data_IF_906576581656
#
_entry.id   IF_906576581656
#
_cell.length_a   1.000
_cell.length_b   1.000
_cell.length_c   1.000
_cell.angle_alpha   90.00
_cell.angle_beta   90.00
_cell.angle_gamma   90.00
#
_symmetry.space_group_name_H-M   'P 1'
#
loop_
_entity.id
_entity.type
_entity.pdbx_description
1 polymer ?
#
# COMPACT_ATOMS: atom_id res chain seq x y z
N UNK A 1 -8.10 -17.17 -41.84
CA UNK A 1 -9.42 -17.26 -40.57
C UNK A 1 -8.61 -16.90 -39.73
N UNK A 2 -9.08 -15.58 -39.58
CA UNK A 2 -8.44 -14.67 -38.34
C UNK A 2 -8.96 -15.30 -37.12
N UNK A 3 -8.52 -15.49 -36.14
CA UNK A 3 -8.87 -15.56 -34.73
C UNK A 3 -9.18 -14.21 -34.10
N UNK A 4 -10.54 -13.67 -34.38
CA UNK A 4 -10.94 -12.80 -33.31
C UNK A 4 -10.67 -12.85 -31.79
N UNK A 5 -9.34 -12.57 -31.30
CA UNK A 5 -9.42 -12.47 -30.41
C UNK A 5 -10.37 -11.09 -29.65
N UNK A 6 -10.88 -11.85 -29.08
CA UNK A 6 -12.24 -11.58 -28.31
C UNK A 6 -11.63 -10.70 -27.23
N UNK A 7 -11.51 -9.47 -27.17
CA UNK A 7 -10.66 -8.95 -26.22
C UNK A 7 -11.60 -8.31 -24.79
N UNK A 8 -11.58 -9.17 -23.90
CA UNK A 8 -11.79 -9.16 -22.47
C UNK A 8 -10.23 -8.74 -21.62
N UNK A 9 -9.98 -7.51 -21.26
CA UNK A 9 -8.43 -7.63 -20.69
C UNK A 9 -8.39 -8.89 -19.92
N UNK A 10 -7.04 -8.98 -19.71
CA UNK A 10 -6.88 -10.36 -19.68
C UNK A 10 -6.49 -10.43 -17.53
N UNK A 11 -7.38 -10.93 -16.97
CA UNK A 11 -7.05 -11.12 -15.79
C UNK A 11 -6.18 -11.43 -15.02
N UNK A 12 -5.06 -10.04 -14.60
CA UNK A 12 -3.70 -10.22 -14.34
C UNK A 12 -4.27 -11.48 -12.99
N UNK A 13 -3.04 -12.32 -12.49
CA UNK A 13 -3.02 -12.73 -11.40
C UNK A 13 -2.40 -12.41 -10.68
N UNK A 14 -2.27 -12.53 -8.98
CA UNK A 14 -1.57 -12.17 -7.90
C UNK A 14 0.14 -12.43 -8.49
N UNK A 15 0.70 -12.74 -9.16
CA UNK A 15 1.90 -12.83 -9.38
C UNK A 15 2.42 -11.89 -10.51
N UNK A 16 1.38 -11.84 -11.81
CA UNK A 16 1.42 -10.46 -12.54
C UNK A 16 1.77 -9.29 -11.83
N UNK A 17 0.85 -9.05 -11.25
CA UNK A 17 0.44 -7.99 -10.00
C UNK A 17 1.67 -7.78 -9.36
N UNK A 18 2.13 -8.97 -8.66
CA UNK A 18 3.30 -8.09 -7.70
C UNK A 18 4.60 -8.06 -8.35
N UNK A 19 4.83 -8.48 -9.56
CA UNK A 19 5.63 -8.14 -10.73
C UNK A 19 5.27 -6.60 -10.89
N UNK A 20 4.41 -6.17 -11.16
CA UNK A 20 3.97 -4.88 -11.36
C UNK A 20 4.45 -3.65 -10.61
N UNK A 21 3.76 -4.17 -9.15
CA UNK A 21 4.19 -3.26 -7.84
C UNK A 21 5.16 -3.13 -7.51
N UNK A 22 6.42 -4.21 -7.77
CA UNK A 22 7.65 -4.13 -7.67
C UNK A 22 8.66 -3.17 -8.70
N UNK A 23 7.90 -3.14 -9.58
CA UNK A 23 8.57 -2.02 -10.96
C UNK A 23 8.31 -0.53 -10.23
N UNK A 24 6.89 -0.85 -9.81
CA UNK A 24 6.35 0.79 -9.22
C UNK A 24 7.00 1.33 -8.33
N UNK A 25 7.80 0.28 -7.22
CA UNK A 25 8.09 0.92 -6.13
C UNK A 25 9.75 0.75 -6.47
N UNK A 26 10.00 0.56 -7.32
CA UNK A 26 11.75 0.81 -7.38
C UNK A 26 11.74 2.48 -8.44
N UNK A 27 10.77 2.35 -9.22
CA UNK A 27 10.30 3.96 -9.59
C UNK A 27 9.74 5.21 -9.03
N UNK A 28 9.50 4.77 -7.75
CA UNK A 28 9.05 5.42 -6.71
C UNK A 28 10.81 5.69 -5.84
N UNK A 29 11.30 4.64 -5.75
CA UNK A 29 12.77 4.74 -4.59
C UNK A 29 13.83 5.46 -5.95
N UNK A 30 13.43 5.44 -7.00
CA UNK A 30 14.31 6.36 -7.45
C UNK A 30 14.01 7.35 -7.82
N UNK A 31 12.74 7.95 -8.22
CA UNK A 31 11.97 9.14 -7.42
C UNK A 31 12.39 9.57 -6.40
N UNK A 32 12.25 9.16 -5.38
CA UNK A 32 12.67 9.89 -3.90
C UNK A 32 14.58 10.08 -4.05
N UNK A 33 15.06 9.22 -4.46
CA UNK A 33 16.60 9.36 -4.16
C UNK A 33 17.03 10.70 -5.19
N UNK A 34 16.36 11.18 -6.23
CA UNK A 34 16.03 12.24 -7.26
C UNK A 34 15.80 13.23 -6.60
N UNK A 35 15.15 13.03 -5.96
CA UNK A 35 14.12 14.06 -5.31
C UNK A 35 15.19 14.70 -3.68
N UNK A 36 15.72 13.85 -3.31
CA UNK A 36 17.05 14.11 -1.99
C UNK A 36 18.40 14.44 -2.57
N UNK A 37 18.54 13.81 -3.76
CA UNK A 37 19.49 14.22 -4.40
C UNK A 37 19.49 16.13 -4.92
N UNK A 38 18.33 16.66 -5.44
CA UNK A 38 17.97 17.76 -6.23
C UNK A 38 17.28 18.45 -5.38
N UNK A 39 17.19 18.35 -4.06
CA UNK A 39 15.82 19.05 -2.71
C UNK A 39 16.60 20.73 -3.17
N UNK A 40 17.59 20.88 -2.99
CA UNK A 40 17.44 22.34 -3.04
C UNK A 40 18.29 22.93 -4.28
N UNK A 41 17.94 22.53 -5.73
CA UNK A 41 17.64 22.67 -6.71
C UNK A 41 16.75 23.96 -7.81
N UNK A 42 16.95 24.82 -8.22
CA UNK A 42 16.36 25.91 -8.68
C UNK A 42 15.22 24.79 -9.69
N UNK A 43 16.05 24.13 -10.26
CA UNK A 43 15.10 23.38 -11.78
C UNK A 43 15.25 21.76 -11.23
N UNK A 44 14.75 21.57 -9.97
CA UNK A 44 14.53 20.22 -9.59
C UNK A 44 13.57 19.42 -9.98
N UNK A 45 12.71 19.88 -10.29
CA UNK A 45 11.35 19.03 -11.27
C UNK A 45 11.78 19.02 -12.52
N UNK A 46 12.32 19.87 -13.45
CA UNK A 46 12.76 19.55 -14.78
C UNK A 46 13.48 18.12 -14.97
N UNK A 47 14.78 18.55 -13.70
CA UNK A 47 15.94 17.44 -13.85
C UNK A 47 15.24 16.20 -12.97
N UNK A 48 14.30 15.81 -12.52
CA UNK A 48 13.59 14.98 -12.09
C UNK A 48 12.81 14.13 -13.21
N UNK A 49 12.30 14.65 -13.88
CA UNK A 49 11.12 14.88 -14.90
C UNK A 49 12.19 14.00 -16.14
N UNK A 50 13.44 14.48 -16.39
CA UNK A 50 14.22 14.01 -17.49
C UNK A 50 15.09 12.61 -17.16
N UNK A 51 15.29 12.42 -15.91
CA UNK A 51 16.02 11.42 -15.35
C UNK A 51 15.28 10.57 -14.81
N UNK A 52 13.56 10.57 -14.98
CA UNK A 52 13.07 10.14 -14.83
C UNK A 52 12.08 8.94 -16.36
N UNK A 53 12.83 9.96 -17.19
CA UNK A 53 12.26 10.04 -18.86
C UNK A 53 10.74 9.82 -18.90
N UNK A 54 9.84 11.21 -18.51
CA UNK A 54 8.90 11.68 -18.06
C UNK A 54 8.57 12.82 -19.60
N UNK A 55 9.81 13.61 -19.37
CA UNK A 55 10.30 14.25 -20.60
C UNK A 55 10.61 13.80 -21.94
N UNK A 56 9.64 12.88 -22.97
CA UNK A 56 9.91 12.06 -24.34
C UNK A 56 8.59 12.72 -25.31
N UNK A 57 8.04 13.68 -24.74
CA UNK A 57 7.33 14.55 -26.34
C UNK A 57 7.47 15.58 -26.62
N UNK A 58 8.60 15.91 -27.34
CA UNK A 58 9.10 17.13 -27.79
C UNK A 58 8.01 17.41 -28.51
N UNK A 59 6.81 17.08 -29.60
CA UNK A 59 5.91 16.90 -30.43
C UNK A 59 4.60 17.41 -29.95
N UNK A 60 4.03 17.60 -29.12
CA UNK A 60 2.59 18.19 -28.49
C UNK A 60 2.30 19.44 -27.47
N UNK A 61 3.10 20.35 -28.61
CA UNK A 61 3.07 21.67 -28.08
C UNK A 61 1.12 22.43 -28.06
N UNK A 62 0.36 21.67 -29.14
CA UNK A 62 -1.14 22.19 -29.25
C UNK A 62 -2.02 21.50 -29.03
N UNK A 63 -1.93 21.24 -27.30
CA UNK A 63 -2.60 21.03 -26.51
C UNK A 63 -3.09 21.57 -24.91
N UNK A 64 -2.33 22.78 -24.71
CA UNK A 64 -1.65 23.50 -23.64
C UNK A 64 -2.66 24.68 -23.47
N UNK A 65 -3.77 24.72 -24.69
CA UNK A 65 -4.89 25.74 -24.07
C UNK A 65 -6.05 25.23 -23.53
N UNK A 66 -6.88 24.03 -24.02
CA UNK A 66 -7.68 23.10 -23.52
C UNK A 66 -7.96 22.91 -21.87
N UNK A 67 -7.11 22.75 -21.48
CA UNK A 67 -6.86 22.26 -19.68
C UNK A 67 -7.08 23.93 -18.96
N UNK A 68 -6.80 25.09 -19.22
CA UNK A 68 -7.08 25.47 -18.86
C UNK A 68 -8.87 26.48 -18.92
N UNK A 69 -9.72 26.17 -19.65
CA UNK A 69 -10.74 25.86 -19.30
C UNK A 69 -12.00 25.24 -19.13
N UNK A 70 -11.32 24.52 -18.49
CA UNK A 70 -11.94 23.42 -17.42
C UNK A 70 -11.67 23.67 -16.09
N UNK A 71 -11.11 24.96 -15.23
CA UNK A 71 -11.04 24.98 -14.12
C UNK A 71 -12.69 25.82 -13.29
N UNK A 72 -13.71 25.62 -14.35
CA UNK A 72 -14.69 25.76 -13.80
C UNK A 72 -15.44 24.29 -13.23
N UNK A 73 -15.11 23.31 -14.18
CA UNK A 73 -15.23 21.99 -13.55
C UNK A 73 -14.83 21.19 -12.43
N UNK A 74 -13.88 21.86 -12.31
CA UNK A 74 -12.90 20.96 -11.24
C UNK A 74 -13.38 21.23 -10.13
N UNK A 75 -14.27 22.19 -9.64
CA UNK A 75 -14.77 22.57 -8.18
C UNK A 75 -16.12 21.18 -8.32
N UNK A 76 -16.54 20.87 -9.11
CA UNK A 76 -17.56 19.70 -8.66
C UNK A 76 -17.06 18.52 -8.61
N UNK A 77 -15.87 18.27 -9.27
CA UNK A 77 -15.12 17.11 -9.40
C UNK A 77 -14.45 16.88 -8.11
N UNK A 78 -13.95 17.87 -7.40
CA UNK A 78 -13.27 17.87 -5.88
C UNK A 78 -14.44 17.20 -5.21
N UNK A 79 -15.22 17.99 -5.17
CA UNK A 79 -16.54 17.62 -4.35
C UNK A 79 -16.91 16.17 -4.35
N UNK A 80 -16.86 15.39 -5.64
CA UNK A 80 -17.47 14.00 -6.18
C UNK A 80 -15.85 13.19 -5.54
N UNK A 81 -15.06 13.57 -5.59
CA UNK A 81 -13.90 12.67 -4.76
C UNK A 81 -13.53 12.80 -3.66
N UNK A 82 -13.80 14.32 -3.14
CA UNK A 82 -14.00 14.26 -1.44
C UNK A 82 -15.00 13.18 -0.84
N UNK A 83 -16.41 13.51 -1.63
CA UNK A 83 -17.44 12.29 -0.73
C UNK A 83 -17.00 10.75 -1.13
N UNK A 84 -16.28 10.59 -2.18
CA UNK A 84 -16.16 9.47 -2.39
C UNK A 84 -14.31 8.82 -1.70
N UNK A 85 -13.55 9.38 -1.26
CA UNK A 85 -12.62 9.56 -0.21
C UNK A 85 -13.35 9.18 1.27
N UNK A 86 -14.61 10.14 1.54
CA UNK A 86 -15.05 9.59 2.72
C UNK A 86 -15.72 8.57 2.55
N UNK A 87 -16.37 7.89 1.73
CA UNK A 87 -16.96 6.73 2.21
C UNK A 87 -16.11 5.61 1.97
N UNK A 88 -14.89 5.48 0.85
CA UNK A 88 -14.04 4.28 1.30
C UNK A 88 -13.53 4.67 2.83
N UNK A 89 -13.43 5.59 3.70
CA UNK A 89 -12.79 6.01 4.74
C UNK A 89 -13.93 5.25 5.55
N UNK A 90 -14.98 5.26 5.69
CA UNK A 90 -16.03 4.69 6.65
C UNK A 90 -16.23 2.99 5.85
N UNK A 91 -16.11 2.75 4.62
CA UNK A 91 -15.70 1.42 4.69
C UNK A 91 -14.64 0.73 5.26
N UNK A 92 -13.55 1.08 5.52
CA UNK A 92 -12.32 1.04 6.38
C UNK A 92 -12.71 0.89 7.60
N UNK A 93 -13.14 1.93 8.05
CA UNK A 93 -13.50 2.03 9.62
C UNK A 93 -14.81 1.20 9.82
N UNK A 94 -15.38 0.57 9.36
CA UNK A 94 -16.15 -0.28 9.40
C UNK A 94 -15.58 -1.95 9.53
N UNK A 95 -14.39 -1.83 9.28
CA UNK A 95 -13.43 -3.47 8.79
C UNK A 95 -13.36 -3.25 10.20
N UNK A 96 -13.12 -4.79 10.59
CA UNK A 96 -12.76 -4.61 11.94
C UNK A 96 -11.17 -5.30 11.63
N UNK A 97 -10.92 -5.87 11.00
CA UNK A 97 -9.13 -6.44 10.99
C UNK A 97 -8.31 -4.91 10.74
N UNK A 98 -9.10 -4.39 9.30
CA UNK A 98 -8.64 -2.55 9.44
C UNK A 98 -8.63 -2.13 11.09
N UNK A 99 -9.40 -1.54 11.52
CA UNK A 99 -9.55 -0.97 13.35
C UNK A 99 -8.73 -2.10 14.03
N UNK A 100 -8.36 -3.24 13.81
CA UNK A 100 -7.27 -3.89 14.60
C UNK A 100 -5.67 -3.68 13.74
N UNK A 101 -5.54 -3.19 13.19
CA UNK A 101 -4.14 -2.65 12.53
C UNK A 101 -4.13 -1.19 13.29
N UNK A 102 -5.22 -0.51 12.95
CA UNK A 102 -4.71 0.92 13.89
C UNK A 102 -4.14 0.83 15.18
N UNK A 103 -5.26 -0.39 15.90
CA UNK A 103 -4.83 -0.10 17.27
C UNK A 103 -3.25 -0.93 17.53
N UNK A 104 -2.93 -1.68 16.75
CA UNK A 104 -1.42 -2.02 16.44
C UNK A 104 -0.77 -1.47 16.42
N UNK A 105 -0.91 -0.18 15.43
CA UNK A 105 -0.13 1.15 15.02
C UNK A 105 -0.15 1.63 16.36
N UNK A 106 -0.81 1.81 17.05
CA UNK A 106 -0.98 2.84 18.15
C UNK A 106 -0.53 1.85 19.44
N UNK A 107 -0.38 0.99 19.51
CA UNK A 107 0.49 -0.02 20.81
C UNK A 107 1.72 0.51 20.19
N UNK A 108 2.08 -0.08 19.28
CA UNK A 108 3.59 -0.21 18.56
C UNK A 108 3.87 1.47 18.80
N UNK A 109 3.46 2.66 18.56
CA UNK A 109 3.55 3.58 18.57
C UNK A 109 3.80 4.02 19.92
N UNK A 110 3.20 3.81 21.18
CA UNK A 110 2.96 4.06 22.42
C UNK A 110 4.26 3.81 23.28
N UNK A 111 4.57 2.29 22.68
CA UNK A 111 5.37 1.18 23.22
C UNK A 111 6.70 2.05 22.97
N UNK A 112 7.34 2.82 21.95
CA UNK A 112 8.45 2.90 21.28
C UNK A 112 8.23 4.40 21.71
N UNK A 113 7.70 5.22 22.02
CA UNK A 113 7.41 6.72 22.56
C UNK A 113 7.71 6.40 24.07
N UNK A 114 6.98 5.59 24.37
CA UNK A 114 7.07 5.40 25.93
C UNK A 114 8.92 5.08 26.50
N UNK A 115 9.64 4.56 25.71
CA UNK A 115 10.85 4.35 26.35
C UNK A 115 11.97 5.28 25.36
N UNK A 116 12.61 6.27 26.23
CA UNK A 116 13.83 6.85 25.16
C UNK A 116 14.75 5.58 24.50
N UNK A 117 14.88 4.15 25.01
CA UNK A 117 16.15 3.02 24.45
C UNK A 117 15.79 2.84 23.42
N UNK A 118 14.32 2.98 22.71
CA UNK A 118 13.50 2.80 21.73
C UNK A 118 13.34 3.43 20.59
N UNK A 119 13.12 4.92 20.68
CA UNK A 119 12.98 5.55 19.86
C UNK A 119 13.69 5.88 18.69
N UNK A 120 14.74 5.64 18.85
CA UNK A 120 15.63 5.98 17.57
C UNK A 120 17.03 3.92 17.12
N UNK A 121 15.73 3.06 18.46
CA UNK A 121 16.82 1.76 17.35
C UNK A 121 16.04 1.42 16.60
N UNK A 122 17.49 0.91 15.91
CA UNK A 122 17.04 0.38 14.50
C UNK A 122 15.60 -0.78 14.35
N UNK A 123 15.81 -1.79 15.16
CA UNK A 123 14.37 -2.73 15.69
C UNK A 123 13.49 -2.19 15.79
N UNK A 124 13.47 -1.38 16.98
CA UNK A 124 11.71 -0.86 17.41
C UNK A 124 11.24 0.17 15.90
N UNK A 125 12.16 0.93 15.21
CA UNK A 125 11.62 1.61 14.20
C UNK A 125 11.44 0.34 12.91
N UNK A 126 12.06 -0.50 13.09
CA UNK A 126 11.89 -1.79 12.01
C UNK A 126 10.35 -2.15 12.16
N UNK A 127 10.14 -2.16 13.64
CA UNK A 127 9.00 -3.02 14.49
C UNK A 127 7.95 -1.97 14.12
N UNK A 128 7.92 -0.28 14.38
CA UNK A 128 6.90 0.67 13.65
C UNK A 128 6.81 0.75 12.49
N UNK A 129 7.62 0.51 11.74
CA UNK A 129 7.36 0.65 10.23
C UNK A 129 6.66 -0.53 9.62
N UNK A 130 7.08 -1.48 9.85
CA UNK A 130 6.32 -3.01 9.55
C UNK A 130 4.91 -3.11 9.76
N UNK A 131 4.65 -2.64 11.12
CA UNK A 131 3.14 -2.43 11.58
C UNK A 131 2.42 -1.80 10.83
N UNK A 132 3.26 -0.19 10.54
CA UNK A 132 2.42 0.70 9.46
C UNK A 132 2.00 0.16 8.19
N UNK A 133 3.06 -0.25 7.44
CA UNK A 133 3.03 -1.06 6.07
C UNK A 133 2.04 -2.20 6.03
N UNK A 134 2.03 -2.81 7.65
CA UNK A 134 0.57 -3.85 6.84
C UNK A 134 -0.50 -3.03 7.13
N UNK A 135 -1.11 -2.48 7.86
CA UNK A 135 -2.20 -1.36 7.59
C UNK A 135 -2.42 -0.53 6.28
N UNK A 136 -1.43 -0.15 5.94
CA UNK A 136 -1.46 0.37 4.57
C UNK A 136 -1.61 -0.72 3.64
N UNK A 137 -1.17 -1.51 3.68
CA UNK A 137 -0.97 -2.41 2.12
C UNK A 137 -2.64 -3.53 2.69
N UNK A 138 -3.12 -3.52 3.89
CA UNK A 138 -4.56 -3.94 4.10
C UNK A 138 -5.62 -2.87 3.60
N UNK A 139 -5.48 -1.76 4.29
CA UNK A 139 -5.99 -0.59 3.52
C UNK A 139 -6.21 -0.77 1.55
N UNK A 140 -5.10 -0.74 1.27
CA UNK A 140 -4.91 -0.78 -0.23
C UNK A 140 -5.68 -2.14 -0.63
N UNK A 141 -5.44 -3.04 -0.01
CA UNK A 141 -6.61 -4.15 -0.27
C UNK A 141 -7.82 -4.38 -0.22
N UNK A 142 -8.21 -3.23 0.57
CA UNK A 142 -9.85 -3.08 1.23
C UNK A 142 -10.64 -1.84 0.31
N UNK A 143 -9.84 -0.65 0.04
CA UNK A 143 -10.08 0.22 -1.02
C UNK A 143 -9.98 0.04 -2.08
N UNK A 144 -10.96 -0.19 -2.93
CA UNK A 144 -10.96 -0.95 -4.07
C UNK A 144 -12.05 -1.06 -4.94
N UNK A 145 -12.19 -0.24 -5.69
CA UNK A 145 -13.96 -0.11 -6.57
C UNK A 145 -13.74 -1.05 -7.44
N UNK A 146 -15.19 -2.04 -7.33
CA UNK A 146 -15.27 -3.27 -7.80
C UNK A 146 -14.52 -4.80 -7.79
N UNK A 147 -13.83 -4.87 -6.64
CA UNK A 147 -13.35 -6.41 -7.06
C UNK A 147 -12.97 -6.61 -8.60
N UNK A 148 -12.72 -5.72 -9.13
CA UNK A 148 -12.21 -6.26 -10.79
C UNK A 148 -10.92 -6.64 -10.57
N UNK A 149 -9.99 -6.36 -9.90
CA UNK A 149 -8.36 -6.88 -9.88
C UNK A 149 -8.32 -7.56 -9.13
N UNK A 150 -8.94 -8.86 -8.56
CA UNK A 150 -8.92 -9.70 -7.70
C UNK A 150 -7.20 -10.01 -7.55
N UNK A 151 -6.85 -9.92 -8.39
CA UNK A 151 -5.42 -10.59 -8.64
C UNK A 151 -4.39 -9.51 -7.93
N UNK A 152 -4.15 -8.22 -7.95
CA UNK A 152 -3.80 -7.01 -6.86
C UNK A 152 -4.52 -6.78 -5.56
N UNK A 153 -5.73 -7.28 -5.37
CA UNK A 153 -6.10 -7.87 -3.71
C UNK A 153 -5.41 -8.37 -2.97
N UNK A 154 -5.23 -9.55 -4.01
CA UNK A 154 -4.47 -11.01 -3.39
C UNK A 154 -2.93 -10.54 -3.12
N UNK A 155 -2.44 -9.73 -4.17
CA UNK A 155 -0.76 -9.37 -4.30
C UNK A 155 -0.60 -7.94 -2.98
N UNK A 156 -1.67 -7.18 -2.85
CA UNK A 156 -1.52 -6.15 -1.40
C UNK A 156 -1.72 -7.17 -0.30
N UNK A 157 -2.96 -7.88 -0.14
CA UNK A 157 -2.62 -8.61 0.98
C UNK A 157 -1.60 -9.64 1.39
N UNK A 158 -0.77 -10.28 0.06
CA UNK A 158 0.71 -10.97 0.47
C UNK A 158 1.54 -9.98 1.17
N UNK A 159 1.82 -8.35 0.65
CA UNK A 159 2.22 -7.78 0.87
C UNK A 159 1.94 -7.42 2.60
N UNK A 160 0.72 -6.66 2.73
CA UNK A 160 0.67 -6.93 4.30
C UNK A 160 0.89 -7.82 5.28
N UNK A 161 0.53 -9.53 4.88
CA UNK A 161 1.10 -10.80 5.56
C UNK A 161 2.77 -10.73 5.62
N UNK A 162 2.91 -10.19 4.92
CA UNK A 162 4.85 -10.08 4.90
C UNK A 162 4.82 -9.34 6.05
N UNK A 163 4.15 -8.06 5.97
CA UNK A 163 5.12 -6.71 7.39
C UNK A 163 4.62 -7.27 8.52
N UNK A 164 3.16 -7.51 8.48
CA UNK A 164 2.43 -8.27 10.14
C UNK A 164 3.74 -9.52 10.28
N UNK A 165 4.56 -10.58 9.63
CA UNK A 165 5.54 -11.86 10.24
C UNK A 165 6.67 -10.85 10.61
N UNK A 166 6.93 -9.56 9.92
CA UNK A 166 8.43 -9.13 9.85
C UNK A 166 8.16 -7.84 10.93
N UNK A 167 7.21 -7.61 11.60
CA UNK A 167 6.78 -6.66 12.83
C UNK A 167 6.54 -7.59 13.70
N UNK A 168 6.31 -9.11 13.50
CA UNK A 168 6.18 -9.73 15.19
C UNK A 168 7.74 -10.54 15.25
N UNK A 169 8.60 -10.47 14.09
CA UNK A 169 10.03 -10.69 14.13
C UNK A 169 11.09 -9.72 14.56
N UNK A 170 10.44 -8.65 14.31
CA UNK A 170 10.95 -7.07 14.81
C UNK A 170 10.40 -7.08 16.68
N UNK A 171 9.27 -7.49 16.80
CA UNK A 171 9.00 -7.43 17.96
C UNK A 171 9.63 -8.88 19.47
N UNK A 172 10.11 -10.12 18.62
CA UNK A 172 10.56 -10.92 18.87
C UNK A 172 12.12 -10.63 19.15
N UNK A 173 12.60 -10.29 18.55
CA UNK A 173 13.97 -9.10 18.59
C UNK A 173 13.98 -8.57 19.92
N UNK A 174 13.45 -7.39 19.75
CA UNK A 174 13.26 -6.46 20.66
C UNK A 174 13.18 -7.15 22.17
N UNK A 175 12.76 -8.27 22.53
CA UNK A 175 12.43 -9.02 23.64
C UNK A 175 13.93 -9.78 23.88
N UNK A 176 13.97 -10.66 23.07
CA UNK A 176 15.14 -10.81 22.97
C UNK A 176 16.24 -10.50 23.04
N UNK A 177 17.04 -9.15 23.19
CA UNK A 177 17.80 -8.23 23.50
C UNK A 177 17.02 -7.80 25.01
N UNK A 178 16.23 -8.08 25.56
CA UNK A 178 15.90 -7.38 26.87
C UNK A 178 15.48 -5.77 27.14
N UNK A 179 15.17 -5.53 25.47
CA UNK A 179 14.28 -3.54 25.24
C UNK A 179 13.04 -4.00 25.77
N UNK A 180 12.07 -4.90 25.61
CA UNK A 180 11.05 -5.40 26.03
C UNK A 180 10.72 -6.09 26.85
N UNK A 181 9.57 -6.50 27.57
CA UNK A 181 8.85 -7.60 28.60
C UNK A 181 8.47 -8.35 27.93
N UNK A 182 7.80 -9.50 28.15
CA UNK A 182 6.75 -10.50 27.84
C UNK A 182 5.57 -9.75 27.49
N UNK A 183 5.49 -9.03 28.57
CA UNK A 183 3.62 -8.34 28.47
C UNK A 183 3.62 -7.70 26.87
N UNK A 184 4.80 -6.24 26.72
CA UNK A 184 4.90 -6.11 25.33
C UNK A 184 4.78 -6.64 24.39
N UNK A 185 5.61 -8.20 24.14
CA UNK A 185 5.37 -8.63 23.47
C UNK A 185 3.70 -9.13 22.90
N UNK A 186 3.55 -9.86 23.94
CA UNK A 186 1.78 -10.40 24.35
C UNK A 186 0.56 -9.39 23.83
N UNK A 187 1.18 -8.05 24.28
CA UNK A 187 -0.09 -6.86 23.90
C UNK A 187 0.37 -6.72 22.37
N UNK A 188 1.54 -6.68 21.95
CA UNK A 188 1.47 -6.44 19.86
C UNK A 188 1.08 -8.29 19.61
N UNK A 189 0.96 -9.35 19.99
CA UNK A 189 1.02 -10.60 19.41
C UNK A 189 -0.77 -10.72 19.31
N UNK A 190 -1.35 -10.62 20.39
CA UNK A 190 -2.62 -10.38 20.45
C UNK A 190 -3.10 -9.76 19.78
N UNK A 191 -2.60 -8.88 18.79
CA UNK A 191 -3.04 -8.35 17.74
C UNK A 191 -3.16 -8.78 16.33
N UNK A 192 -1.46 -8.92 16.28
CA UNK A 192 -1.15 -9.62 15.08
C UNK A 192 -1.37 -10.85 14.42
N UNK A 193 -1.55 -11.92 15.26
CA UNK A 193 -2.17 -13.24 15.11
C UNK A 193 -3.39 -13.35 14.64
N UNK A 194 -4.81 -12.73 15.26
CA UNK A 194 -5.92 -12.46 14.37
C UNK A 194 -5.51 -11.49 13.17
N UNK A 195 -4.90 -10.41 13.17
CA UNK A 195 -4.67 -9.80 11.91
C UNK A 195 -4.23 -10.53 11.06
N UNK A 196 -3.28 -11.81 11.17
CA UNK A 196 -2.65 -13.05 10.10
C UNK A 196 -3.49 -13.56 9.42
N UNK A 197 -4.77 -14.16 10.64
CA UNK A 197 -5.41 -15.13 10.68
C UNK A 197 -6.16 -14.99 9.77
N UNK A 198 -7.04 -13.70 9.69
CA UNK A 198 -7.90 -13.22 8.97
C UNK A 198 -7.42 -12.43 7.18
N UNK A 199 -6.06 -12.00 7.01
CA UNK A 199 -5.47 -11.81 5.89
C UNK A 199 -5.54 -13.23 5.09
N UNK A 200 -5.24 -14.08 5.70
CA UNK A 200 -4.73 -15.83 5.51
C UNK A 200 -6.50 -16.08 4.97
N UNK A 201 -7.31 -15.75 5.06
CA UNK A 201 -8.12 -16.18 5.17
C UNK A 201 -8.91 -15.58 3.70
N UNK A 202 -8.70 -13.88 4.05
CA UNK A 202 -9.10 -13.35 2.72
C UNK A 202 -8.35 -13.96 1.55
N UNK A 203 -6.93 -14.20 1.54
CA UNK A 203 -6.52 -14.84 0.54
C UNK A 203 -6.87 -15.99 -0.17
N UNK A 204 -7.38 -16.69 0.95
CA UNK A 204 -8.23 -17.69 0.17
C UNK A 204 -9.41 -17.35 -0.67
N UNK A 205 -9.89 -16.98 -0.18
CA UNK A 205 -11.53 -16.47 -0.38
C UNK A 205 -11.19 -16.17 -1.82
N UNK A 206 -10.36 -14.69 -2.03
CA UNK A 206 -10.31 -14.35 -3.11
C UNK A 206 -9.17 -14.97 -4.33
N UNK A 207 -8.41 -15.87 -3.74
CA UNK A 207 -7.91 -16.70 -4.91
C UNK A 207 -9.19 -18.05 -5.29
N UNK A 208 -10.45 -18.49 -4.57
CA UNK A 208 -10.99 -19.10 -5.37
C UNK A 208 -11.95 -17.75 -6.02
N UNK A 209 -12.66 -17.06 -6.04
CA UNK A 209 -12.95 -15.87 -6.66
C UNK A 209 -12.62 -15.65 -8.15
N UNK A 210 -10.89 -15.52 -7.97
CA UNK A 210 -10.09 -15.29 -9.13
C UNK A 210 -10.31 -16.11 -10.45
N UNK A 211 -9.96 -17.82 -9.70
CA UNK A 211 -10.26 -18.94 -10.66
C UNK A 211 -11.88 -19.41 -11.16
N UNK A 212 -12.97 -18.73 -10.22
CA UNK A 212 -13.81 -18.68 -10.76
C UNK A 212 -13.84 -17.77 -11.88
N UNK A 213 -13.48 -16.48 -11.70
CA UNK A 213 -13.73 -15.63 -12.79
C UNK A 213 -12.69 -16.18 -14.42
N UNK A 214 -12.02 -16.70 -14.26
CA UNK A 214 -11.35 -17.59 -15.17
C UNK A 214 -12.02 -18.69 -15.85
N UNK A 215 -12.61 -19.24 -14.91
CA UNK A 215 -13.55 -20.24 -15.64
C UNK A 215 -12.73 -21.82 -15.27
N UNK A 216 -11.91 -22.13 -14.58
CA UNK A 216 -11.19 -22.76 -13.94
C UNK A 216 -11.84 -23.73 -12.79
N UNK A 217 -13.27 -23.46 -12.30
CA UNK A 217 -14.19 -23.91 -11.26
C UNK A 217 -15.68 -23.53 -11.68
#
# INVERSE_FOLDING_TARGET
>A
MADENSGFPELWDEYQWERFLQLQDRKTEQYFQLFEKYQNHPDRDEIIAREMGWNTSDDDDEEESDWLDSASEEEEEEGAEAEAEDAELDELQSSEVYMQTMELNRRVFMLVEERDTLKDHPVAVELATRSAICGAKLAAALCGDDYSEVGMTIAYLKRSLKAANDALSAASRLRQAGLIENTDLDSVTELLFPIRECIVDMMAAFREELRRRRGEI
#
